data_IF_015333115146
#
_entry.id   IF_015333115146
#
_cell.length_a   1.000
_cell.length_b   1.000
_cell.length_c   1.000
_cell.angle_alpha   90.00
_cell.angle_beta   90.00
_cell.angle_gamma   90.00
#
_symmetry.space_group_name_H-M   'P 1'
#
loop_
_entity.id
_entity.type
_entity.pdbx_description
1 polymer ?
#
# COMPACT_ATOMS: atom_id res chain seq x y z
N UNK A 1 -1.90 -1.33 24.84
CA UNK A 1 -1.97 -0.77 23.60
C UNK A 1 -2.88 0.51 23.67
N UNK A 2 -2.29 1.52 23.28
CA UNK A 2 -3.22 2.83 22.97
C UNK A 2 -2.82 3.03 21.49
N UNK A 3 -4.24 3.16 21.32
CA UNK A 3 -4.53 3.70 19.50
C UNK A 3 -4.79 5.40 20.05
N UNK A 4 -3.84 5.41 18.32
CA UNK A 4 -3.77 7.05 18.19
C UNK A 4 -4.62 7.87 17.81
N UNK A 5 -5.71 8.67 18.51
CA UNK A 5 -6.33 9.24 18.23
C UNK A 5 -6.19 10.21 16.77
N UNK A 6 -7.26 9.82 16.23
CA UNK A 6 -7.09 11.17 14.71
C UNK A 6 -8.68 11.70 15.20
N UNK A 7 -8.33 12.87 15.43
CA UNK A 7 -8.88 14.06 15.96
C UNK A 7 -10.11 14.23 14.29
N UNK A 8 -10.01 13.68 13.43
CA UNK A 8 -11.22 13.79 12.32
C UNK A 8 -12.01 12.97 12.06
N UNK A 9 -11.96 11.37 12.76
CA UNK A 9 -13.00 10.80 12.78
C UNK A 9 -13.80 10.87 13.75
N UNK A 10 -13.53 11.39 15.33
CA UNK A 10 -14.23 11.02 16.03
C UNK A 10 -15.52 11.98 16.24
N UNK A 11 -15.42 13.38 15.81
CA UNK A 11 -16.31 14.34 15.48
C UNK A 11 -17.65 14.04 14.60
N UNK A 12 -16.97 13.89 13.42
CA UNK A 12 -17.71 13.00 12.15
C UNK A 12 -18.63 11.70 13.18
N UNK A 13 -18.06 10.99 14.19
CA UNK A 13 -18.88 9.77 15.09
C UNK A 13 -19.50 10.41 15.68
N UNK A 14 -19.42 11.44 16.10
CA UNK A 14 -20.32 11.92 16.87
C UNK A 14 -21.61 12.80 16.65
N UNK A 15 -21.38 13.30 15.45
CA UNK A 15 -22.36 14.02 14.34
C UNK A 15 -23.39 13.11 14.34
N UNK A 16 -22.79 11.78 13.42
CA UNK A 16 -23.51 10.99 13.03
C UNK A 16 -24.35 10.36 13.95
N UNK A 17 -23.52 10.02 15.58
CA UNK A 17 -24.64 9.52 15.91
C UNK A 17 -25.81 10.50 16.97
N UNK A 18 -25.87 12.02 16.68
CA UNK A 18 -26.90 12.55 17.21
C UNK A 18 -27.78 12.76 15.63
N UNK A 19 -27.59 12.64 14.43
CA UNK A 19 -28.18 12.45 13.47
C UNK A 19 -28.93 11.25 13.47
N UNK A 20 -28.98 10.05 13.47
CA UNK A 20 -28.88 8.75 13.85
C UNK A 20 -30.68 8.71 15.12
N UNK A 21 -29.73 10.04 16.08
CA UNK A 21 -31.06 9.70 17.44
C UNK A 21 -32.29 11.02 17.03
N UNK A 22 -31.63 11.74 15.73
CA UNK A 22 -32.86 12.72 15.43
C UNK A 22 -33.78 12.25 14.56
N UNK A 23 -33.37 11.39 13.51
CA UNK A 23 -34.19 10.12 12.84
C UNK A 23 -34.79 9.09 13.85
N UNK A 24 -34.70 9.24 14.89
CA UNK A 24 -35.81 8.61 16.13
C UNK A 24 -35.33 7.09 15.95
N UNK A 25 -33.69 6.80 15.31
CA UNK A 25 -32.86 5.68 15.13
C UNK A 25 -31.80 5.17 16.11
N UNK A 26 -31.75 3.98 17.02
CA UNK A 26 -30.46 3.78 17.62
C UNK A 26 -29.45 3.73 16.80
N UNK A 27 -28.21 4.46 17.42
CA UNK A 27 -26.91 4.56 16.85
C UNK A 27 -26.16 3.65 16.74
N UNK A 28 -26.62 2.43 17.54
CA UNK A 28 -26.08 1.25 17.22
C UNK A 28 -26.76 0.17 15.51
N UNK A 29 -28.21 0.70 15.53
CA UNK A 29 -28.85 0.37 14.39
C UNK A 29 -28.29 0.81 13.08
N UNK A 30 -27.71 2.19 13.12
CA UNK A 30 -26.83 2.69 12.14
C UNK A 30 -25.58 2.03 12.14
N UNK A 31 -24.97 1.58 12.68
CA UNK A 31 -23.80 1.07 13.26
C UNK A 31 -22.82 2.07 13.35
N UNK A 32 -22.90 3.25 14.11
CA UNK A 32 -22.03 4.52 14.21
C UNK A 32 -21.57 4.15 15.78
N UNK A 33 -21.46 2.98 16.56
CA UNK A 33 -20.78 3.11 17.39
C UNK A 33 -19.35 2.17 17.33
N UNK A 34 -18.68 2.38 18.36
CA UNK A 34 -17.24 1.61 18.09
C UNK A 34 -18.11 0.02 18.48
N UNK A 35 -18.99 -0.06 19.61
CA UNK A 35 -18.79 -1.60 19.46
C UNK A 35 -20.28 -2.54 18.36
N UNK A 36 -20.24 -1.76 17.38
CA UNK A 36 -21.76 -1.89 16.35
C UNK A 36 -21.13 -3.63 15.44
N UNK A 37 -19.94 -3.84 15.49
CA UNK A 37 -19.30 -4.36 14.66
C UNK A 37 -19.07 -6.04 15.36
N UNK A 38 -20.03 -6.07 16.45
CA UNK A 38 -20.47 -7.04 16.96
C UNK A 38 -21.94 -7.43 17.33
N UNK A 39 -22.45 -6.78 16.93
CA UNK A 39 -23.95 -6.48 17.11
C UNK A 39 -24.42 -7.39 16.48
N UNK A 40 -24.65 -9.01 16.63
CA UNK A 40 -25.43 -10.08 15.74
C UNK A 40 -26.81 -9.45 15.33
N UNK A 41 -27.22 -9.21 14.24
CA UNK A 41 -28.34 -8.77 13.14
C UNK A 41 -29.41 -10.26 13.40
N UNK A 42 -30.30 -10.12 14.25
CA UNK A 42 -31.02 -11.87 14.21
C UNK A 42 -31.84 -11.94 13.54
N UNK A 43 -31.54 -12.78 12.60
CA UNK A 43 -32.98 -13.17 11.65
C UNK A 43 -33.60 -13.87 12.23
N UNK A 44 -35.01 -13.58 12.05
CA UNK A 44 -35.91 -14.70 12.45
C UNK A 44 -36.33 -15.35 11.25
N UNK A 45 -36.26 -16.76 11.66
CA UNK A 45 -36.42 -17.52 10.52
C UNK A 45 -35.41 -17.94 9.45
N UNK A 46 -34.03 -18.10 9.51
CA UNK A 46 -33.21 -18.64 8.94
C UNK A 46 -33.62 -19.55 7.57
N UNK A 47 -34.58 -20.49 7.83
CA UNK A 47 -35.32 -21.50 7.02
C UNK A 47 -36.18 -21.04 6.07
N UNK A 48 -36.30 -20.03 5.99
CA UNK A 48 -37.68 -19.32 4.96
C UNK A 48 -37.20 -17.94 4.08
N UNK A 49 -35.56 -18.18 4.34
CA UNK A 49 -34.74 -17.46 3.13
C UNK A 49 -33.72 -17.83 2.59
N UNK A 50 -34.05 -17.16 0.90
CA UNK A 50 -32.83 -17.88 0.09
C UNK A 50 -31.57 -17.55 0.49
N UNK A 51 -30.81 -18.17 -0.68
CA UNK A 51 -28.86 -17.90 -0.16
C UNK A 51 -28.94 -16.38 -0.52
N UNK A 52 -29.26 -15.59 -1.01
CA UNK A 52 -28.93 -14.10 -0.87
C UNK A 52 -29.46 -13.27 -0.11
N UNK A 53 -30.64 -13.51 0.87
CA UNK A 53 -31.49 -12.68 1.66
C UNK A 53 -30.50 -13.35 2.78
N UNK A 54 -30.14 -14.48 3.03
CA UNK A 54 -29.30 -15.33 3.89
C UNK A 54 -27.29 -14.48 4.43
N UNK A 55 -27.29 -14.13 3.01
CA UNK A 55 -25.84 -13.39 2.57
C UNK A 55 -25.82 -11.78 3.16
N UNK A 56 -27.11 -11.34 2.47
CA UNK A 56 -27.27 -9.89 3.31
C UNK A 56 -26.65 -9.63 4.66
N UNK A 57 -26.75 -10.27 5.71
CA UNK A 57 -26.59 -9.68 7.02
C UNK A 57 -24.76 -9.77 7.09
N UNK A 58 -24.46 -10.66 6.34
CA UNK A 58 -22.75 -10.70 6.00
C UNK A 58 -22.21 -9.76 5.45
N UNK A 59 -22.98 -9.44 4.63
CA UNK A 59 -22.50 -8.31 3.62
C UNK A 59 -22.73 -6.97 4.19
N UNK A 60 -23.33 -6.75 4.83
CA UNK A 60 -23.64 -5.52 5.65
C UNK A 60 -23.02 -5.17 7.08
N UNK A 61 -21.59 -6.35 7.05
CA UNK A 61 -20.63 -6.12 7.75
C UNK A 61 -20.11 -4.32 7.74
N UNK A 62 -19.72 -3.52 9.04
CA UNK A 62 -19.26 -2.67 9.44
C UNK A 62 -17.86 -1.95 8.32
N UNK A 63 -17.03 -2.93 8.47
CA UNK A 63 -15.87 -3.17 7.74
C UNK A 63 -16.16 -3.14 6.41
N UNK A 64 -16.88 -3.68 5.38
CA UNK A 64 -17.14 -3.52 4.00
C UNK A 64 -18.15 -2.24 3.60
N UNK A 65 -18.62 -1.75 4.77
CA UNK A 65 -20.05 -0.58 4.14
C UNK A 65 -18.95 1.02 4.38
N UNK A 66 -18.02 0.89 5.43
CA UNK A 66 -16.76 1.66 5.53
C UNK A 66 -15.92 2.15 4.06
N UNK A 67 -15.59 1.01 3.90
CA UNK A 67 -14.35 0.35 2.53
C UNK A 67 -15.43 1.12 1.37
N UNK A 68 -16.67 0.92 1.32
CA UNK A 68 -17.36 0.93 -0.16
C UNK A 68 -17.89 2.57 0.03
N UNK A 69 -18.01 3.25 1.29
CA UNK A 69 -18.25 4.59 1.50
C UNK A 69 -16.83 4.85 1.01
N UNK A 70 -15.95 4.66 1.50
CA UNK A 70 -14.33 5.32 1.46
C UNK A 70 -14.26 5.01 -0.42
N UNK A 71 -14.54 4.06 -0.85
CA UNK A 71 -14.14 3.94 -2.37
C UNK A 71 -15.06 5.00 -3.06
N UNK A 72 -16.58 4.62 -2.97
CA UNK A 72 -17.17 5.98 -3.50
C UNK A 72 -17.09 6.86 -3.35
N UNK A 73 -16.35 7.56 -2.23
CA UNK A 73 -15.46 9.23 -1.78
C UNK A 73 -14.64 9.05 -2.89
N UNK A 74 -13.65 8.21 -2.99
CA UNK A 74 -12.62 8.15 -3.93
C UNK A 74 -12.93 7.75 -5.24
N UNK A 75 -14.06 7.73 -5.56
CA UNK A 75 -14.62 7.64 -6.72
C UNK A 75 -15.03 8.82 -7.44
N UNK A 76 -15.22 10.40 -6.48
CA UNK A 76 -14.77 11.39 -6.95
C UNK A 76 -13.53 12.02 -7.40
N UNK A 77 -12.73 12.69 -8.67
CA UNK A 77 -11.87 12.82 -9.15
C UNK A 77 -11.62 13.63 -8.35
N UNK A 78 -10.11 13.50 -7.66
CA UNK A 78 -9.25 13.90 -6.76
C UNK A 78 -9.41 15.94 -7.17
N UNK A 79 -9.55 16.49 -6.10
CA UNK A 79 -10.06 17.77 -5.92
C UNK A 79 -8.65 18.40 -6.87
N UNK A 80 -8.62 19.23 -7.65
CA UNK A 80 -7.30 19.58 -8.41
C UNK A 80 -6.40 20.22 -7.88
N UNK A 81 -5.36 19.91 -7.19
CA UNK A 81 -3.77 19.89 -6.35
C UNK A 81 -3.80 21.88 -6.51
N UNK A 82 -3.75 21.90 -5.06
CA UNK A 82 -3.64 23.50 -4.64
C UNK A 82 -2.58 23.99 -5.48
N UNK A 83 -2.87 25.19 -6.14
CA UNK A 83 -1.66 25.57 -6.91
C UNK A 83 -0.95 26.42 -5.87
N UNK A 84 0.64 25.44 -5.26
CA UNK A 84 1.76 25.88 -4.48
C UNK A 84 1.60 25.03 -3.26
N UNK A 85 1.91 23.70 -4.15
CA UNK A 85 3.26 22.68 -3.75
C UNK A 85 3.38 21.50 -4.85
N UNK A 86 3.57 22.09 -5.89
CA UNK A 86 4.01 20.89 -6.43
C UNK A 86 5.20 19.97 -6.17
N UNK A 87 5.12 19.01 -5.96
CA UNK A 87 6.38 17.83 -6.16
C UNK A 87 6.81 17.90 -6.91
N UNK A 88 7.22 19.01 -7.65
CA UNK A 88 8.07 19.04 -8.69
C UNK A 88 9.64 18.93 -8.51
N UNK A 89 9.98 18.83 -7.35
CA UNK A 89 11.23 18.46 -6.86
C UNK A 89 11.52 17.07 -6.71
N UNK A 90 10.77 16.35 -6.72
CA UNK A 90 11.64 15.22 -7.45
C UNK A 90 11.34 15.00 -8.85
N UNK A 91 12.36 15.90 -9.21
CA UNK A 91 13.21 15.74 -10.57
C UNK A 91 13.22 14.08 -10.62
N UNK A 92 13.02 13.15 -11.40
CA UNK A 92 13.66 12.21 -11.78
C UNK A 92 14.90 12.24 -11.82
N UNK A 93 15.74 11.89 -11.06
CA UNK A 93 17.17 11.92 -11.57
C UNK A 93 17.39 10.92 -13.05
N UNK A 94 17.08 11.86 -14.01
CA UNK A 94 17.03 11.17 -15.54
C UNK A 94 18.58 10.46 -15.08
N UNK A 95 17.87 8.98 -16.13
CA UNK A 95 19.78 8.17 -16.17
C UNK A 95 21.10 8.70 -16.12
N UNK A 96 21.94 9.05 -15.24
CA UNK A 96 22.94 9.81 -14.97
C UNK A 96 24.27 8.72 -14.27
N UNK A 97 25.61 9.42 -14.61
CA UNK A 97 26.76 8.71 -14.52
C UNK A 97 27.24 7.36 -13.45
N UNK A 98 26.10 7.79 -12.02
CA UNK A 98 26.01 6.81 -10.86
C UNK A 98 25.31 6.18 -11.48
N UNK A 99 24.28 5.61 -12.01
CA UNK A 99 23.20 5.21 -12.16
C UNK A 99 23.90 4.18 -13.46
N UNK A 100 24.77 4.78 -14.79
CA UNK A 100 25.94 3.78 -15.29
C UNK A 100 26.48 2.84 -14.40
N UNK A 101 27.48 3.70 -13.74
CA UNK A 101 28.23 2.75 -12.65
C UNK A 101 27.91 1.72 -12.15
N UNK A 102 26.67 2.22 -11.46
CA UNK A 102 25.41 1.09 -11.11
C UNK A 102 25.03 -0.26 -11.57
N UNK A 103 24.71 0.48 -12.85
CA UNK A 103 24.55 -1.01 -13.85
C UNK A 103 25.35 -1.70 -14.27
N UNK A 104 26.69 -0.90 -14.56
CA UNK A 104 27.57 -1.66 -15.09
C UNK A 104 28.69 -2.57 -13.74
N UNK A 105 28.17 -2.38 -12.69
CA UNK A 105 28.26 -2.92 -11.56
C UNK A 105 27.66 -4.33 -11.39
N UNK A 106 26.44 -3.60 -11.32
CA UNK A 106 25.79 -4.93 -11.69
C UNK A 106 26.03 -6.29 -12.49
N UNK A 107 26.40 -5.73 -13.73
CA UNK A 107 26.79 -6.51 -15.05
C UNK A 107 27.60 -7.14 -14.76
N UNK A 108 28.93 -6.61 -13.84
CA UNK A 108 30.47 -6.86 -13.39
C UNK A 108 29.97 -7.98 -12.23
N UNK A 109 29.54 -7.77 -11.50
CA UNK A 109 29.35 -8.74 -10.64
C UNK A 109 28.24 -9.93 -10.89
N UNK A 110 27.70 -9.99 -11.71
CA UNK A 110 27.10 -10.95 -12.78
C UNK A 110 27.91 -12.11 -13.36
N UNK A 111 28.94 -11.51 -13.75
CA UNK A 111 29.81 -12.26 -14.45
C UNK A 111 30.55 -12.99 -13.66
N UNK A 112 31.18 -12.40 -12.48
CA UNK A 112 31.41 -13.24 -11.09
C UNK A 112 31.02 -14.43 -10.61
N UNK A 113 29.62 -14.14 -10.31
CA UNK A 113 28.62 -15.40 -10.26
C UNK A 113 28.33 -16.19 -11.01
N UNK A 114 28.79 -16.52 -12.22
CA UNK A 114 28.58 -17.16 -13.13
C UNK A 114 27.08 -16.97 -14.05
N UNK A 115 26.37 -15.74 -14.16
CA UNK A 115 25.42 -14.91 -14.72
C UNK A 115 24.11 -15.26 -13.74
N UNK A 116 24.08 -15.70 -12.17
CA UNK A 116 24.01 -15.29 -11.07
C UNK A 116 23.01 -14.01 -10.67
N UNK A 117 21.97 -14.14 -10.40
CA UNK A 117 21.67 -12.75 -9.84
C UNK A 117 22.40 -12.17 -8.37
N UNK A 118 22.86 -11.20 -8.40
CA UNK A 118 23.72 -10.48 -7.42
C UNK A 118 23.12 -9.79 -6.18
N UNK A 119 23.94 -9.68 -4.93
CA UNK A 119 23.19 -8.62 -3.70
C UNK A 119 23.05 -7.36 -3.75
N UNK A 120 22.40 -6.53 -3.59
CA UNK A 120 22.81 -4.97 -3.26
C UNK A 120 24.06 -4.33 -3.12
N UNK A 121 24.72 -5.70 -1.60
CA UNK A 121 26.36 -5.41 -1.05
C UNK A 121 27.33 -5.43 -2.07
N UNK A 122 27.04 -6.22 -3.10
CA UNK A 122 28.22 -6.84 -3.75
C UNK A 122 27.99 -5.55 -4.72
N UNK A 123 27.07 -5.44 -5.04
CA UNK A 123 27.12 -4.40 -6.27
C UNK A 123 27.48 -2.77 -5.76
N UNK A 124 27.66 -2.36 -4.16
CA UNK A 124 27.85 -1.23 -3.57
C UNK A 124 29.39 -1.74 -3.75
N UNK A 125 29.71 -2.72 -3.59
CA UNK A 125 31.52 -3.37 -3.10
C UNK A 125 32.21 -2.82 -4.92
N UNK A 126 30.93 -3.60 -5.67
CA UNK A 126 31.62 -3.39 -7.26
C UNK A 126 31.42 -1.48 -7.59
N UNK A 127 30.90 -0.91 -7.41
CA UNK A 127 30.79 0.28 -8.21
C UNK A 127 31.73 1.26 -6.95
N UNK A 128 32.11 1.10 -5.79
CA UNK A 128 32.64 1.36 -4.54
C UNK A 128 31.58 3.05 -4.11
N UNK A 129 30.45 2.25 -3.90
CA UNK A 129 29.55 3.71 -2.98
C UNK A 129 28.77 2.70 -2.24
N UNK A 130 28.28 3.71 -0.95
CA UNK A 130 27.75 3.90 -0.23
C UNK A 130 26.60 2.65 -0.49
N UNK A 131 26.13 1.75 0.81
CA UNK A 131 25.35 0.77 0.19
C UNK A 131 24.01 1.64 0.15
N UNK A 132 23.38 2.14 0.68
CA UNK A 132 22.19 2.80 0.88
C UNK A 132 21.98 3.74 -0.18
N UNK A 133 23.00 4.63 -0.83
CA UNK A 133 22.78 5.48 -2.40
C UNK A 133 22.66 4.26 -3.32
N UNK A 134 23.42 2.92 -2.75
CA UNK A 134 23.23 2.16 -3.96
C UNK A 134 22.08 1.57 -4.26
N UNK A 135 21.11 1.09 -3.09
CA UNK A 135 19.99 0.67 -2.95
C UNK A 135 18.61 1.85 -3.77
N UNK A 136 19.14 3.26 -3.68
CA UNK A 136 17.98 4.06 -4.55
C UNK A 136 18.43 3.97 -5.90
N UNK A 137 19.87 3.89 -6.21
CA UNK A 137 19.95 3.76 -7.63
C UNK A 137 19.23 2.51 -7.72
N UNK A 138 19.49 1.18 -7.66
CA UNK A 138 18.79 -0.17 -7.82
C UNK A 138 17.64 -0.26 -8.26
N UNK A 139 17.10 0.86 -6.79
CA UNK A 139 15.16 0.87 -7.10
C UNK A 139 15.23 1.72 -8.02
N UNK A 140 15.80 2.38 -8.68
CA UNK A 140 15.48 3.69 -10.03
C UNK A 140 15.63 2.69 -10.97
N UNK A 141 16.76 1.79 -11.00
CA UNK A 141 16.86 1.37 -12.42
C UNK A 141 15.81 0.36 -12.76
N UNK A 142 14.95 -0.60 -11.72
CA UNK A 142 14.09 -1.41 -11.80
C UNK A 142 12.68 -0.38 -12.17
N UNK A 143 12.40 0.53 -11.54
CA UNK A 143 11.38 0.73 -11.54
C UNK A 143 11.38 1.83 -12.43
N UNK A 144 12.12 2.43 -13.07
CA UNK A 144 12.03 3.66 -13.80
C UNK A 144 12.68 3.53 -15.21
N UNK A 145 13.93 2.23 -15.30
CA UNK A 145 14.46 1.59 -16.16
C UNK A 145 14.30 1.11 -16.82
N UNK A 146 13.76 -0.10 -16.33
CA UNK A 146 13.26 -1.49 -16.10
C UNK A 146 14.36 -2.43 -16.63
N UNK A 147 16.17 -1.69 -16.07
CA UNK A 147 17.36 -2.46 -17.11
C UNK A 147 17.89 -3.48 -16.03
N UNK A 148 16.99 -3.66 -14.95
CA UNK A 148 17.00 -4.45 -14.14
C UNK A 148 16.16 -5.38 -13.49
N UNK A 149 15.92 -6.52 -13.18
CA UNK A 149 14.85 -7.51 -12.65
C UNK A 149 15.28 -7.39 -10.89
N UNK A 150 14.51 -7.58 -9.98
CA UNK A 150 14.73 -7.62 -8.90
C UNK A 150 13.80 -8.95 -8.52
N UNK A 151 14.68 -9.57 -7.77
CA UNK A 151 14.38 -11.34 -7.86
C UNK A 151 13.83 -10.58 -5.88
N UNK A 152 12.53 -10.75 -5.95
CA UNK A 152 12.32 -10.99 -4.52
C UNK A 152 12.37 -12.17 -3.35
N UNK A 153 12.92 -13.61 -4.04
CA UNK A 153 12.89 -14.77 -3.64
C UNK A 153 14.72 -14.75 -3.80
N UNK A 154 14.98 -14.76 -2.22
CA UNK A 154 16.38 -14.72 -1.59
C UNK A 154 16.68 -15.51 -0.52
N UNK A 155 17.45 -16.59 -0.70
CA UNK A 155 17.72 -17.55 -0.01
C UNK A 155 18.64 -17.41 1.25
N UNK A 156 18.86 -15.52 1.62
CA UNK A 156 19.34 -15.40 3.02
C UNK A 156 18.38 -13.84 3.35
N UNK A 157 17.60 -13.85 4.15
CA UNK A 157 17.09 -12.96 4.80
C UNK A 157 17.59 -11.75 4.76
N UNK A 158 18.58 -11.60 5.83
CA UNK A 158 19.62 -10.65 5.96
C UNK A 158 20.19 -9.71 4.76
N UNK A 159 20.98 -10.45 3.69
CA UNK A 159 21.41 -9.99 3.01
C UNK A 159 20.15 -9.14 1.48
N UNK A 160 18.88 -9.07 1.99
CA UNK A 160 18.25 -8.77 0.78
C UNK A 160 17.95 -9.18 -0.11
N UNK A 161 16.86 -8.99 -0.84
CA UNK A 161 16.50 -9.11 -2.60
C UNK A 161 18.32 -9.27 -3.06
N UNK A 162 17.86 -10.04 -4.85
CA UNK A 162 19.28 -10.10 -5.19
C UNK A 162 18.54 -9.15 -6.62
N UNK A 163 19.43 -9.04 -7.36
CA UNK A 163 19.07 -7.88 -8.85
C UNK A 163 19.70 -8.96 -9.92
N UNK A 164 18.85 -9.18 -11.08
CA UNK A 164 19.75 -9.54 -12.26
C UNK A 164 19.69 -8.28 -13.67
N UNK A 165 20.32 -8.14 -14.27
CA UNK A 165 20.39 -7.63 -15.89
C UNK A 165 18.87 -8.32 -16.66
N UNK A 166 18.49 -7.75 -17.14
CA UNK A 166 17.60 -7.76 -18.08
C UNK A 166 17.91 -8.48 -19.30
N UNK A 167 18.02 -9.55 -19.78
CA UNK A 167 18.33 -10.06 -21.56
C UNK A 167 17.25 -9.15 -22.39
N UNK A 168 18.16 -8.47 -23.55
CA UNK A 168 17.68 -7.99 -24.37
C UNK A 168 16.46 -8.61 -25.32
#
# INVERSE_FOLDING_TARGET
MVRKKVEGNEVQRRAAARSAREAGERPSARNVTTGGSKQRTHVPRRNSLDHEERMEPRERGKQRVEAAEQAAERAEPPPAPPPGRSFTGRTDPGYGQEHQAVFQAVAQAERRHDGNAVYAHEVARTAGLPHDRTKVLLHDLVASQRLVTKLERTDDPDLGPRYETKPW
#
